data_IF_868639693269
#
_entry.id   IF_868639693269
#
_cell.length_a   1.000
_cell.length_b   1.000
_cell.length_c   1.000
_cell.angle_alpha   90.00
_cell.angle_beta   90.00
_cell.angle_gamma   90.00
#
_symmetry.space_group_name_H-M   'P 1'
#
loop_
_entity.id
_entity.type
_entity.pdbx_description
1 polymer ?
#
# COMPACT_ATOMS: atom_id res chain seq x y z
N UNK A 1 -40.27 -8.52 5.27
CA UNK A 1 -39.03 -8.15 5.39
C UNK A 1 -38.33 -8.98 6.49
N UNK A 2 -38.53 -9.54 7.48
CA UNK A 2 -38.63 -10.21 8.57
C UNK A 2 -37.74 -11.42 8.17
N UNK A 3 -37.99 -12.41 6.80
CA UNK A 3 -37.88 -13.75 6.01
C UNK A 3 -36.76 -13.27 5.38
N UNK A 4 -36.37 -12.13 4.78
CA UNK A 4 -34.87 -11.58 4.07
C UNK A 4 -33.96 -11.34 5.66
N UNK A 5 -34.34 -10.90 6.47
CA UNK A 5 -33.61 -10.80 7.80
C UNK A 5 -32.88 -11.86 8.24
N UNK A 6 -33.94 -12.79 8.04
CA UNK A 6 -33.17 -14.09 9.12
C UNK A 6 -32.74 -14.82 8.04
N UNK A 7 -32.85 -14.79 6.83
CA UNK A 7 -32.20 -15.20 5.42
C UNK A 7 -30.83 -15.08 5.85
N UNK A 8 -30.48 -13.48 5.81
CA UNK A 8 -29.08 -12.85 5.71
C UNK A 8 -28.44 -13.09 7.54
N UNK A 9 -28.70 -12.97 8.52
CA UNK A 9 -28.39 -13.86 9.50
C UNK A 9 -27.76 -14.85 9.49
N UNK A 10 -28.94 -16.19 8.61
CA UNK A 10 -28.39 -17.21 8.54
C UNK A 10 -27.09 -17.48 7.59
N UNK A 11 -26.91 -16.32 6.70
CA UNK A 11 -25.96 -16.39 5.78
C UNK A 11 -24.93 -15.90 6.33
N UNK A 12 -24.73 -15.20 7.37
CA UNK A 12 -23.85 -14.55 7.63
C UNK A 12 -23.03 -13.22 7.10
N UNK A 13 -24.63 -12.71 6.53
CA UNK A 13 -24.63 -11.71 5.60
C UNK A 13 -24.87 -10.27 6.38
N UNK A 14 -23.93 -9.54 6.76
CA UNK A 14 -24.28 -8.91 7.33
C UNK A 14 -23.56 -7.20 7.09
N UNK A 15 -24.38 -6.03 6.33
CA UNK A 15 -23.93 -4.80 6.39
C UNK A 15 -23.79 -3.74 7.04
N UNK A 16 -22.46 -3.31 7.26
CA UNK A 16 -21.90 -2.88 8.19
C UNK A 16 -20.60 -1.81 8.05
N UNK A 17 -20.64 -0.96 8.08
CA UNK A 17 -19.15 -0.06 7.79
C UNK A 17 -18.26 -0.81 8.50
N UNK A 18 -18.43 -0.94 9.75
CA UNK A 18 -17.48 -1.27 10.24
C UNK A 18 -16.84 -3.00 9.82
N UNK A 19 -17.57 -3.79 9.55
CA UNK A 19 -17.30 -4.91 9.05
C UNK A 19 -16.44 -4.60 7.30
N UNK A 20 -17.08 -4.08 6.36
CA UNK A 20 -17.19 -3.96 5.16
C UNK A 20 -15.53 -2.33 5.09
N UNK A 21 -15.62 -1.58 6.08
CA UNK A 21 -14.55 -0.51 6.04
C UNK A 21 -13.38 -1.07 7.37
N UNK A 22 -13.53 -1.57 7.93
CA UNK A 22 -12.62 -2.10 9.10
C UNK A 22 -12.44 -3.44 8.86
N UNK A 23 -12.78 -4.12 9.30
CA UNK A 23 -12.60 -5.60 9.05
C UNK A 23 -12.01 -6.27 7.60
N UNK A 24 -12.60 -6.09 6.56
CA UNK A 24 -12.18 -6.26 5.50
C UNK A 24 -10.58 -5.93 4.78
N UNK A 25 -11.21 -4.62 5.05
CA UNK A 25 -9.51 -3.67 4.58
C UNK A 25 -8.57 -3.92 5.73
N UNK A 26 -9.07 -4.16 7.05
CA UNK A 26 -7.74 -4.83 7.83
C UNK A 26 -7.04 -5.68 7.15
N UNK A 27 -8.09 -7.00 6.43
CA UNK A 27 -7.42 -8.27 6.00
C UNK A 27 -7.07 -8.23 5.20
N UNK A 28 -7.78 -7.10 4.11
CA UNK A 28 -6.59 -7.25 2.51
C UNK A 28 -5.34 -6.72 3.01
N UNK A 29 -5.16 -5.63 3.63
CA UNK A 29 -3.77 -5.28 4.21
C UNK A 29 -3.02 -6.66 4.90
N UNK A 30 -3.19 -7.03 5.47
CA UNK A 30 -2.42 -8.90 6.05
C UNK A 30 -2.46 -10.03 4.10
N UNK A 31 -3.13 -9.66 3.76
CA UNK A 31 -2.89 -10.19 2.25
C UNK A 31 -2.30 -9.81 1.66
N UNK A 32 -2.10 -8.47 1.14
CA UNK A 32 -1.28 -8.10 0.48
C UNK A 32 0.28 -8.06 0.98
N UNK A 33 0.37 -7.70 2.76
CA UNK A 33 1.77 -7.91 3.43
C UNK A 33 2.27 -9.21 3.19
N UNK A 34 1.02 -10.45 3.49
CA UNK A 34 2.19 -11.77 3.18
C UNK A 34 2.25 -12.42 1.82
N UNK A 35 1.82 -11.64 0.61
CA UNK A 35 2.43 -11.95 -0.66
C UNK A 35 2.96 -10.60 -1.32
N UNK A 36 2.65 -9.46 -1.68
CA UNK A 36 3.44 -8.34 -2.14
C UNK A 36 4.74 -8.09 -1.81
N UNK A 37 4.44 -7.69 -0.36
CA UNK A 37 5.46 -7.14 0.06
C UNK A 37 6.73 -7.89 0.94
N UNK A 38 6.27 -9.46 1.39
CA UNK A 38 7.27 -10.50 1.49
C UNK A 38 8.28 -10.69 0.04
N UNK A 39 7.10 -10.88 -0.63
CA UNK A 39 7.70 -11.32 -2.14
C UNK A 39 8.47 -9.99 -2.67
N UNK A 40 8.21 -8.97 -2.55
CA UNK A 40 9.26 -7.81 -2.61
C UNK A 40 10.71 -7.62 -2.08
N UNK A 41 10.25 -8.06 -0.72
CA UNK A 41 11.34 -8.09 0.26
C UNK A 41 12.42 -9.02 -0.24
N UNK A 42 12.33 -10.58 -0.45
CA UNK A 42 12.70 -11.42 -1.23
C UNK A 42 13.74 -11.57 -2.41
N UNK A 43 12.22 -10.64 -3.30
CA UNK A 43 13.06 -10.19 -4.62
C UNK A 43 13.99 -9.43 -4.56
N UNK A 44 14.07 -8.29 -3.59
CA UNK A 44 15.32 -7.24 -3.53
C UNK A 44 16.37 -7.84 -2.99
N UNK A 45 16.46 -8.75 -2.06
CA UNK A 45 17.63 -9.45 -1.64
C UNK A 45 17.94 -10.50 -2.58
N UNK A 46 17.08 -11.65 -3.23
CA UNK A 46 17.36 -11.99 -4.68
C UNK A 46 18.70 -11.01 -5.71
N UNK A 47 17.81 -9.98 -5.86
CA UNK A 47 18.40 -8.99 -6.97
C UNK A 47 20.06 -8.66 -6.43
N UNK A 48 19.41 -8.22 -4.88
CA UNK A 48 20.67 -7.39 -4.56
C UNK A 48 22.16 -8.48 -4.18
N UNK A 49 21.72 -9.94 -3.79
CA UNK A 49 22.65 -10.36 -3.26
C UNK A 49 23.18 -11.76 -4.64
N UNK A 50 22.67 -11.62 -5.84
CA UNK A 50 22.86 -12.35 -7.33
C UNK A 50 22.40 -13.60 -7.16
N UNK A 51 21.40 -14.09 -6.38
CA UNK A 51 20.63 -15.24 -6.42
C UNK A 51 19.41 -15.29 -7.11
N UNK A 52 19.45 -15.71 -7.85
CA UNK A 52 18.31 -15.71 -8.71
C UNK A 52 16.83 -16.73 -8.64
N UNK A 53 16.91 -17.87 -7.49
CA UNK A 53 16.26 -18.45 -6.76
C UNK A 53 15.79 -17.41 -5.90
N UNK A 54 16.06 -16.93 -5.30
CA UNK A 54 15.42 -15.76 -4.47
C UNK A 54 14.44 -14.67 -5.34
N UNK A 55 15.19 -14.60 -6.36
CA UNK A 55 14.29 -13.47 -7.44
C UNK A 55 13.17 -14.15 -8.01
N UNK A 56 13.12 -15.60 -7.99
CA UNK A 56 12.04 -16.07 -8.45
C UNK A 56 10.99 -16.15 -7.68
N UNK A 57 11.19 -16.96 -6.21
CA UNK A 57 10.14 -17.27 -5.41
C UNK A 57 9.89 -15.72 -4.91
N UNK A 58 10.40 -14.37 -4.75
CA UNK A 58 9.68 -13.41 -4.85
C UNK A 58 9.06 -12.86 -6.01
N UNK A 59 8.96 -13.44 -7.08
CA UNK A 59 8.53 -12.82 -8.43
C UNK A 59 6.86 -13.53 -7.78
N UNK A 60 7.02 -15.12 -7.47
CA UNK A 60 5.62 -16.07 -7.49
C UNK A 60 4.96 -15.39 -6.46
N UNK A 61 5.49 -15.06 -5.31
CA UNK A 61 4.86 -14.49 -4.10
C UNK A 61 3.90 -13.04 -4.66
N UNK A 62 4.81 -12.28 -5.16
CA UNK A 62 4.23 -11.00 -5.66
C UNK A 62 2.97 -11.71 -6.74
N UNK A 63 2.92 -12.23 -7.26
CA UNK A 63 1.85 -13.11 -8.51
C UNK A 63 0.94 -13.10 -7.97
N UNK A 64 0.77 -13.46 -6.85
CA UNK A 64 -0.70 -13.78 -6.00
C UNK A 64 -1.27 -12.54 -4.97
N UNK A 65 -0.73 -11.60 -5.06
CA UNK A 65 -0.96 -10.63 -4.41
C UNK A 65 -2.70 -10.13 -4.43
N UNK A 66 -3.34 -10.17 -5.50
CA UNK A 66 -4.89 -9.99 -5.88
C UNK A 66 -5.60 -11.37 -4.99
N UNK A 67 -5.14 -13.11 -5.39
CA UNK A 67 -5.62 -14.21 -4.57
C UNK A 67 -5.36 -14.09 -3.41
N UNK A 68 -4.23 -13.37 -2.42
CA UNK A 68 -3.99 -13.40 -1.30
C UNK A 68 -5.10 -12.44 -0.49
N UNK A 69 -5.18 -11.16 -1.12
CA UNK A 69 -6.31 -10.29 -0.21
C UNK A 69 -7.70 -10.26 -0.58
N UNK A 70 -7.85 -11.04 -2.34
CA UNK A 70 -9.37 -11.59 -1.77
C UNK A 70 -10.13 -12.87 -0.58
N UNK A 71 -8.95 -13.33 -0.97
CA UNK A 71 -9.21 -14.79 0.11
C UNK A 71 -8.69 -14.41 1.82
N UNK A 72 -8.10 -13.53 2.19
CA UNK A 72 -8.22 -12.53 3.51
C UNK A 72 -9.37 -11.89 3.55
N UNK A 73 -9.79 -10.90 2.92
CA UNK A 73 -11.16 -10.65 3.02
C UNK A 73 -11.96 -11.29 3.08
N UNK A 74 -12.40 -12.85 2.22
CA UNK A 74 -13.78 -13.49 2.82
C UNK A 74 -13.46 -14.16 3.78
N UNK A 75 -11.97 -14.23 4.53
CA UNK A 75 -12.16 -15.10 5.66
C UNK A 75 -12.34 -14.20 6.23
N UNK A 76 -12.36 -12.69 6.63
CA UNK A 76 -12.95 -11.99 7.64
C UNK A 76 -14.21 -11.85 7.73
N UNK A 77 -14.68 -11.98 6.14
CA UNK A 77 -16.17 -11.96 6.29
C UNK A 77 -16.97 -13.29 6.45
N UNK A 78 -16.43 -14.33 7.01
CA UNK A 78 -16.83 -15.93 7.51
C UNK A 78 -17.08 -16.28 6.04
N UNK A 79 -16.65 -16.29 5.03
CA UNK A 79 -17.00 -17.33 4.07
C UNK A 79 -16.95 -18.23 4.15
N UNK A 80 -18.01 -19.26 3.83
CA UNK A 80 -17.37 -20.93 3.73
C UNK A 80 -16.54 -21.45 2.35
N UNK A 81 -15.66 -22.59 2.44
CA UNK A 81 -14.43 -22.61 2.30
C UNK A 81 -14.71 -22.74 0.99
N UNK A 82 -15.78 -23.14 0.11
CA UNK A 82 -15.96 -23.04 -1.50
C UNK A 82 -15.92 -21.65 -2.26
N UNK A 83 -16.49 -20.74 -1.48
CA UNK A 83 -16.24 -19.46 -1.44
C UNK A 83 -14.97 -18.52 -1.77
N UNK A 84 -14.72 -19.17 -0.38
CA UNK A 84 -12.77 -17.93 -0.55
C UNK A 84 -11.97 -18.82 -0.90
N UNK A 85 -12.11 -19.96 -1.46
CA UNK A 85 -11.24 -20.76 -2.69
C UNK A 85 -11.70 -20.06 -4.11
N UNK A 86 -12.89 -19.60 -4.33
CA UNK A 86 -12.92 -19.31 -5.42
C UNK A 86 -12.60 -17.60 -5.41
N UNK A 87 -12.84 -17.12 -4.51
CA UNK A 87 -12.49 -15.68 -4.10
C UNK A 87 -10.99 -15.52 -4.93
N UNK A 88 -9.71 -16.30 -4.63
CA UNK A 88 -8.41 -16.37 -5.51
C UNK A 88 -9.11 -15.88 -6.90
N UNK A 89 -9.56 -16.71 -7.72
CA UNK A 89 -9.84 -16.58 -9.00
C UNK A 89 -10.02 -14.48 -9.48
N UNK A 90 -11.16 -14.57 -8.74
CA UNK A 90 -11.93 -13.13 -8.61
C UNK A 90 -10.90 -11.95 -7.75
N UNK A 91 -10.25 -11.95 -6.60
CA UNK A 91 -9.03 -11.34 -6.85
C UNK A 91 -8.04 -11.30 -7.77
N UNK A 92 -7.13 -12.00 -8.25
CA UNK A 92 -6.40 -12.42 -9.03
C UNK A 92 -7.38 -11.46 -10.44
N UNK A 93 -8.47 -11.55 -10.95
CA UNK A 93 -9.05 -10.57 -12.07
C UNK A 93 -9.31 -9.65 -11.69
N UNK A 94 -9.54 -8.84 -10.51
CA UNK A 94 -10.00 -7.75 -9.96
C UNK A 94 -8.94 -6.66 -10.14
N UNK A 95 -7.38 -7.62 -9.21
CA UNK A 95 -6.22 -6.93 -9.01
C UNK A 95 -5.59 -6.54 -10.57
N UNK A 96 -5.91 -7.42 -11.66
CA UNK A 96 -5.48 -7.02 -13.04
C UNK A 96 -5.90 -6.10 -13.64
N UNK A 97 -7.43 -6.05 -13.73
CA UNK A 97 -8.05 -4.83 -14.44
C UNK A 97 -8.25 -3.74 -13.66
N UNK A 98 -7.69 -3.78 -12.85
CA UNK A 98 -7.70 -2.49 -11.76
C UNK A 98 -6.21 -2.02 -12.18
N UNK A 99 -5.48 -2.20 -12.33
CA UNK A 99 -3.84 -1.83 -12.74
C UNK A 99 -3.26 -0.93 -11.04
N UNK A 100 -3.44 0.28 -11.36
CA UNK A 100 -2.50 1.30 -10.12
C UNK A 100 -3.68 1.20 -9.28
N UNK A 101 -4.87 0.95 -9.22
CA UNK A 101 -6.21 0.81 -8.30
C UNK A 101 -6.51 -0.29 -8.37
N UNK A 102 -5.56 -1.77 -8.46
CA UNK A 102 -5.70 -3.11 -8.12
C UNK A 102 -6.20 -3.49 -6.55
N UNK A 103 -5.26 -2.85 -5.95
CA UNK A 103 -5.94 -3.18 -4.24
C UNK A 103 -7.39 -2.85 -3.82
N UNK A 104 -7.69 -1.34 -4.66
CA UNK A 104 -9.18 -0.95 -4.19
C UNK A 104 -9.46 -1.70 -4.57
N UNK A 105 -10.01 -2.25 -6.50
CA UNK A 105 -10.45 -2.70 -6.87
C UNK A 105 -10.96 -4.48 -6.51
N UNK A 106 -10.01 -5.01 -5.82
CA UNK A 106 -9.87 -6.26 -5.23
C UNK A 106 -10.76 -5.98 -3.83
N UNK A 107 -10.56 -5.08 -2.91
CA UNK A 107 -11.73 -4.58 -2.08
C UNK A 107 -12.56 -4.98 -1.86
N UNK A 108 -13.28 -4.12 -3.22
CA UNK A 108 -14.92 -3.73 -3.64
C UNK A 108 -15.62 -5.10 -3.99
N UNK A 109 -14.64 -5.69 -5.27
CA UNK A 109 -15.23 -6.42 -6.05
C UNK A 109 -15.09 -8.04 -4.97
N UNK A 110 -14.01 -8.09 -4.00
CA UNK A 110 -14.03 -9.18 -3.23
C UNK A 110 -15.47 -9.58 -1.93
N UNK A 111 -15.68 -8.08 -1.59
CA UNK A 111 -16.46 -8.27 -0.43
C UNK A 111 -17.85 -8.80 -1.51
N UNK A 112 -18.12 -7.93 -2.66
CA UNK A 112 -19.85 -8.12 -2.89
C UNK A 112 -19.97 -9.72 -3.42
N UNK A 113 -18.16 -10.45 -4.01
CA UNK A 113 -18.31 -11.86 -4.65
C UNK A 113 -18.23 -12.81 -3.37
N UNK A 114 -17.95 -12.33 -2.28
CA UNK A 114 -17.85 -13.34 -0.82
C UNK A 114 -19.58 -13.48 -0.34
N UNK A 115 -20.15 -12.31 -0.54
CA UNK A 115 -21.76 -12.19 0.30
C UNK A 115 -22.53 -12.64 -0.96
N UNK A 116 -22.45 -12.09 -2.08
CA UNK A 116 -22.77 -13.14 -3.57
C UNK A 116 -23.10 -14.54 -3.37
N UNK A 117 -21.04 -15.18 -3.18
CA UNK A 117 -21.12 -16.62 -2.64
C UNK A 117 -22.05 -17.53 -1.45
N UNK A 118 -21.58 -16.71 -0.36
CA UNK A 118 -22.40 -16.60 0.91
C UNK A 118 -24.17 -16.91 0.43
N UNK A 119 -24.31 -16.02 0.10
CA UNK A 119 -25.74 -16.23 -0.43
C UNK A 119 -26.54 -17.66 -0.65
N UNK A 120 -25.13 -18.04 -2.03
CA UNK A 120 -25.95 -19.34 -2.38
C UNK A 120 -25.05 -20.80 -1.76
N UNK A 121 -24.30 -20.40 -1.04
CA UNK A 121 -23.80 -21.30 -0.64
C UNK A 121 -24.52 -22.13 0.29
N UNK A 122 -24.65 -23.39 0.02
CA UNK A 122 -25.82 -24.66 0.73
C UNK A 122 -26.73 -24.67 0.62
N UNK A 123 -27.22 -23.79 -0.60
CA UNK A 123 -29.00 -23.79 -1.13
C UNK A 123 -29.25 -24.76 -2.01
N UNK A 124 -28.25 -25.47 -2.19
CA UNK A 124 -28.23 -26.49 -3.65
C UNK A 124 -27.87 -27.71 -2.89
N UNK A 125 -28.32 -28.95 -3.81
CA UNK A 125 -27.90 -30.57 -3.37
C UNK A 125 -26.50 -30.66 -4.60
N UNK A 126 -26.23 -29.69 -5.45
CA UNK A 126 -25.00 -29.89 -6.40
C UNK A 126 -24.26 -28.73 -5.76
N UNK A 127 -24.11 -28.19 -4.36
CA UNK A 127 -23.35 -26.87 -4.03
C UNK A 127 -21.98 -26.89 -4.47
N UNK A 128 -21.28 -27.67 -4.52
CA UNK A 128 -19.77 -28.14 -5.16
C UNK A 128 -20.02 -27.82 -6.80
N UNK A 129 -20.77 -27.18 -7.23
CA UNK A 129 -20.84 -26.74 -8.39
C UNK A 129 -21.09 -25.08 -8.46
N UNK A 130 -22.31 -25.02 -7.55
CA UNK A 130 -23.16 -23.93 -8.18
C UNK A 130 -22.38 -22.46 -7.07
N UNK A 131 -21.83 -23.36 -5.79
CA UNK A 131 -21.35 -22.21 -5.21
C UNK A 131 -19.99 -21.33 -5.39
N UNK A 132 -18.92 -21.87 -6.34
CA UNK A 132 -17.80 -21.77 -7.15
C UNK A 132 -18.00 -21.13 -8.29
N UNK A 133 -18.99 -21.79 -9.06
CA UNK A 133 -19.27 -21.09 -9.92
C UNK A 133 -20.25 -19.84 -9.96
N UNK A 134 -21.31 -19.30 -9.03
CA UNK A 134 -21.72 -17.81 -8.50
C UNK A 134 -20.88 -17.10 -8.47
N UNK A 135 -19.81 -17.72 -7.54
CA UNK A 135 -18.65 -16.81 -6.66
C UNK A 135 -18.11 -15.84 -7.68
N UNK A 136 -17.15 -17.04 -8.80
CA UNK A 136 -16.51 -16.96 -9.74
C UNK A 136 -17.02 -15.53 -11.04
N UNK A 137 -18.33 -16.52 -11.41
CA UNK A 137 -19.01 -15.30 -12.54
C UNK A 137 -19.25 -13.97 -12.17
N UNK A 138 -19.87 -14.13 -10.68
CA UNK A 138 -20.36 -12.46 -10.27
C UNK A 138 -18.95 -11.97 -9.65
N UNK A 139 -18.04 -12.29 -9.15
CA UNK A 139 -17.05 -11.86 -9.02
C UNK A 139 -15.71 -11.44 -10.53
N UNK A 140 -15.53 -12.11 -11.49
CA UNK A 140 -15.09 -11.88 -12.73
C UNK A 140 -15.87 -10.58 -13.20
N UNK A 141 -17.30 -10.76 -13.67
CA UNK A 141 -17.88 -10.16 -14.14
C UNK A 141 -18.20 -8.32 -13.56
N UNK A 142 -18.28 -8.52 -12.15
CA UNK A 142 -18.07 -7.19 -11.67
C UNK A 142 -16.55 -6.74 -12.04
N UNK A 143 -15.36 -7.68 -11.40
CA UNK A 143 -13.94 -7.42 -12.28
C UNK A 143 -13.99 -6.52 -13.38
N UNK A 144 -14.44 -7.08 -14.68
CA UNK A 144 -13.96 -6.42 -15.92
C UNK A 144 -15.36 -4.91 -15.60
N UNK A 145 -16.61 -5.06 -15.01
CA UNK A 145 -17.52 -3.68 -15.30
C UNK A 145 -16.54 -2.25 -14.24
N UNK A 146 -16.35 -2.83 -12.62
CA UNK A 146 -15.94 -1.70 -11.83
C UNK A 146 -14.53 -1.97 -11.86
N UNK A 147 -13.46 -2.52 -11.80
CA UNK A 147 -12.38 -2.66 -12.06
C UNK A 147 -11.67 -1.41 -12.81
N UNK A 148 -11.77 -1.56 -14.05
CA UNK A 148 -11.82 -0.41 -15.15
C UNK A 148 -11.56 1.16 -14.62
N UNK A 149 -12.79 1.66 -13.84
CA UNK A 149 -13.45 2.76 -13.81
C UNK A 149 -12.37 2.90 -12.25
N UNK A 150 -12.18 2.19 -11.49
CA UNK A 150 -11.10 1.83 -10.55
C UNK A 150 -9.77 2.76 -10.63
N UNK A 151 -9.10 1.80 -11.54
CA UNK A 151 -7.44 2.04 -12.28
C UNK A 151 -7.85 3.25 -12.99
N UNK A 152 -8.81 3.94 -13.73
CA UNK A 152 -9.16 5.59 -14.21
C UNK A 152 -8.57 5.86 -12.92
N UNK A 153 -9.57 6.09 -11.80
CA UNK A 153 -9.48 7.07 -10.98
C UNK A 153 -8.10 7.24 -9.99
N UNK A 154 -7.13 6.03 -10.08
CA UNK A 154 -5.99 6.23 -9.34
C UNK A 154 -5.17 6.56 -10.48
N UNK A 155 -5.27 5.98 -11.79
CA UNK A 155 -4.32 6.93 -12.88
C UNK A 155 -4.61 8.07 -12.74
N UNK A 156 -5.79 8.99 -13.06
CA UNK A 156 -6.18 10.14 -12.36
C UNK A 156 -5.37 10.77 -11.23
N UNK A 157 -5.20 10.15 -10.09
CA UNK A 157 -4.64 10.84 -8.76
C UNK A 157 -3.25 10.73 -9.25
N UNK A 158 -3.05 9.52 -10.34
CA UNK A 158 -0.93 9.89 -10.74
C UNK A 158 -0.89 11.23 -11.80
N UNK A 159 -2.15 11.66 -12.47
CA UNK A 159 -1.57 12.90 -12.90
C UNK A 159 -1.66 14.45 -12.41
N UNK A 160 -2.25 14.25 -10.96
CA UNK A 160 -2.09 15.31 -9.68
C UNK A 160 -0.58 15.14 -9.10
N UNK A 161 -0.14 13.94 -9.18
CA UNK A 161 0.86 13.74 -8.81
C UNK A 161 2.02 14.37 -9.95
N UNK A 162 2.08 13.98 -11.01
CA UNK A 162 2.84 14.24 -12.17
C UNK A 162 2.69 16.11 -12.06
N UNK A 163 1.65 16.88 -12.35
CA UNK A 163 1.57 18.02 -11.88
C UNK A 163 2.20 18.93 -11.09
N UNK A 164 2.45 17.79 -9.68
CA UNK A 164 2.76 18.46 -9.02
C UNK A 164 4.71 18.31 -8.64
N UNK A 165 5.06 17.40 -9.93
CA UNK A 165 6.69 17.36 -10.37
C UNK A 165 7.40 18.74 -11.13
N UNK A 166 5.87 19.22 -11.85
CA UNK A 166 6.23 20.28 -11.98
C UNK A 166 6.56 21.96 -11.23
N UNK A 167 6.95 21.59 -9.64
CA UNK A 167 6.80 23.04 -9.54
C UNK A 167 7.97 23.03 -8.96
N UNK A 168 8.19 24.40 -8.59
CA UNK A 168 9.49 24.93 -8.14
C UNK A 168 10.20 23.43 -6.59
N UNK A 169 11.41 22.74 -7.02
CA UNK A 169 12.06 22.06 -5.80
C UNK A 169 11.15 22.14 -4.43
N UNK A 170 11.08 23.42 -3.61
CA UNK A 170 10.87 23.39 -2.36
C UNK A 170 9.07 23.00 -2.38
N UNK A 171 8.34 23.56 -3.54
CA UNK A 171 6.97 23.07 -3.48
C UNK A 171 6.52 21.60 -4.02
N UNK A 172 7.49 21.62 -4.68
CA UNK A 172 7.40 19.94 -5.22
C UNK A 172 7.74 18.83 -4.39
N UNK A 173 9.00 19.16 -3.30
CA UNK A 173 9.34 18.90 -2.00
C UNK A 173 8.05 18.54 -1.15
N UNK A 174 6.75 19.23 -0.67
CA UNK A 174 6.14 19.23 0.11
C UNK A 174 4.96 18.18 -0.77
N UNK A 175 4.71 18.53 -1.80
CA UNK A 175 3.17 17.94 -2.90
C UNK A 175 3.09 16.64 -3.42
N UNK A 176 4.92 16.32 -3.76
CA UNK A 176 5.17 14.94 -4.40
C UNK A 176 5.25 14.47 -2.72
N UNK A 177 6.28 14.36 -1.79
CA UNK A 177 5.92 13.78 -0.83
C UNK A 177 4.82 13.35 -0.12
N UNK A 178 4.11 14.52 0.37
CA UNK A 178 2.59 14.04 0.30
C UNK A 178 1.83 13.36 -0.31
N UNK A 179 1.55 13.67 -1.10
CA UNK A 179 0.92 12.80 -2.14
C UNK A 179 1.07 11.31 -2.37
N UNK A 180 2.70 11.27 -2.21
CA UNK A 180 2.86 9.72 -2.81
C UNK A 180 2.55 8.59 -1.75
N UNK A 181 3.21 9.68 -0.68
CA UNK A 181 3.15 8.91 0.90
C UNK A 181 1.94 8.44 1.00
N UNK A 182 0.82 9.71 1.20
CA UNK A 182 -0.84 9.53 1.05
C UNK A 182 -1.39 7.91 0.15
N UNK A 183 -0.75 8.20 -0.95
CA UNK A 183 -0.90 7.14 -1.84
C UNK A 183 -0.31 5.45 -1.72
N UNK A 184 0.68 5.76 -0.82
CA UNK A 184 1.67 4.25 -0.33
C UNK A 184 0.30 3.89 1.08
N UNK A 185 -0.29 4.59 1.28
CA UNK A 185 -1.01 4.61 3.17
C UNK A 185 -2.82 3.76 2.59
N UNK A 186 -3.00 4.58 1.06
CA UNK A 186 -4.49 4.26 0.49
C UNK A 186 -4.55 2.57 -0.25
N UNK A 187 -5.59 1.90 -0.16
CA UNK A 187 -5.43 1.12 -0.78
C UNK A 187 -5.56 0.87 -2.65
N UNK A 188 -4.83 1.87 -2.82
CA UNK A 188 -4.01 2.14 -4.07
C UNK A 188 -2.74 1.73 -4.64
N UNK A 189 -1.86 1.47 -5.32
CA UNK A 189 -0.51 0.95 -5.68
C UNK A 189 0.31 2.22 -6.09
N UNK A 190 1.05 3.15 -5.02
CA UNK A 190 1.86 4.16 -5.07
C UNK A 190 2.94 3.62 -6.20
N UNK A 191 3.77 2.46 -5.97
CA UNK A 191 4.64 2.01 -7.08
C UNK A 191 4.05 2.03 -8.43
N UNK A 192 3.32 1.38 -8.65
CA UNK A 192 2.82 1.30 -10.04
C UNK A 192 2.52 2.90 -10.61
N UNK A 193 2.20 3.72 -9.44
CA UNK A 193 2.09 5.12 -10.41
C UNK A 193 2.95 5.13 -10.41
N UNK A 194 4.51 5.18 -9.45
CA UNK A 194 5.58 5.90 -10.03
C UNK A 194 6.03 5.06 -11.01
N UNK A 195 6.16 4.18 -11.53
CA UNK A 195 6.99 3.42 -12.48
C UNK A 195 6.09 3.62 -13.86
N UNK A 196 4.43 3.89 -13.60
CA UNK A 196 3.60 4.75 -15.19
C UNK A 196 3.97 6.05 -15.58
N UNK A 197 4.64 6.86 -13.85
CA UNK A 197 5.20 8.35 -14.43
C UNK A 197 6.26 8.31 -14.68
N UNK A 198 7.07 7.50 -14.79
CA UNK A 198 8.42 6.92 -14.34
C UNK A 198 9.26 8.18 -13.60
N UNK A 199 8.95 7.98 -12.48
CA UNK A 199 9.47 8.60 -11.41
C UNK A 199 10.69 8.50 -11.03
N UNK A 200 11.60 9.40 -11.44
CA UNK A 200 12.76 9.66 -11.11
C UNK A 200 13.67 10.68 -10.63
N UNK A 201 14.93 11.25 -10.68
CA UNK A 201 15.31 12.57 -9.91
C UNK A 201 15.23 12.66 -9.05
N UNK A 202 15.29 14.33 -8.97
CA UNK A 202 14.35 14.95 -7.72
C UNK A 202 12.70 14.91 -6.66
N UNK A 203 12.35 14.45 -7.99
CA UNK A 203 10.76 14.24 -7.96
C UNK A 203 10.59 12.99 -6.94
N UNK A 204 11.48 11.78 -7.54
CA UNK A 204 11.61 10.31 -6.58
C UNK A 204 12.18 10.36 -5.77
N UNK A 205 12.95 11.17 -5.07
CA UNK A 205 13.78 11.57 -3.51
C UNK A 205 12.69 11.61 -2.79
N UNK A 206 12.10 13.14 -3.80
CA UNK A 206 10.55 13.48 -2.69
C UNK A 206 9.43 12.65 -2.41
N UNK A 207 9.39 11.85 -3.27
CA UNK A 207 8.23 10.46 -2.89
C UNK A 207 8.66 9.16 -2.49
N UNK A 208 9.79 9.19 -2.46
CA UNK A 208 10.33 8.02 -1.15
C UNK A 208 10.60 9.14 0.21
N UNK A 209 11.02 10.12 0.52
CA UNK A 209 10.80 10.72 1.31
C UNK A 209 9.38 10.95 2.38
N UNK A 210 8.74 10.49 1.83
CA UNK A 210 7.07 10.82 1.72
C UNK A 210 6.47 9.55 2.39
N UNK A 211 6.96 8.97 1.34
CA UNK A 211 6.94 7.34 1.75
C UNK A 211 7.51 6.64 2.67
N UNK A 212 8.66 7.03 3.01
CA UNK A 212 9.46 6.73 4.44
C UNK A 212 8.54 7.49 5.71
N UNK A 213 8.05 9.08 5.63
CA UNK A 213 7.75 9.43 6.62
C UNK A 213 6.21 9.00 7.01
N UNK A 214 5.42 8.41 5.75
CA UNK A 214 4.24 7.68 6.40
C UNK A 214 5.29 6.20 7.36
N UNK A 215 5.79 5.74 6.82
CA UNK A 215 6.08 4.13 7.29
C UNK A 215 7.15 4.39 8.29
N UNK A 216 7.76 4.59 8.87
CA UNK A 216 8.50 5.20 9.53
C UNK A 216 7.83 5.84 10.60
N UNK A 217 7.07 7.12 10.48
CA UNK A 217 6.38 8.05 11.32
C UNK A 217 5.09 7.27 11.76
N UNK A 218 4.39 5.94 11.52
CA UNK A 218 3.52 5.55 11.84
C UNK A 218 4.02 4.27 12.78
N UNK A 219 4.86 3.28 12.31
CA UNK A 219 6.01 2.25 12.77
C UNK A 219 6.46 3.21 14.69
N UNK A 220 7.08 3.95 14.40
CA UNK A 220 7.65 4.63 15.67
C UNK A 220 6.56 5.36 16.31
N UNK A 221 5.64 5.96 16.09
CA UNK A 221 4.36 6.75 16.79
C UNK A 221 3.36 5.57 17.47
N UNK A 222 3.67 4.92 16.81
CA UNK A 222 2.50 3.76 17.24
C UNK A 222 3.15 2.69 18.73
N UNK A 223 4.34 2.96 18.72
CA UNK A 223 4.90 1.90 19.61
C UNK A 223 5.06 1.18 20.77
N UNK A 224 3.90 2.32 21.26
CA UNK A 224 3.46 2.07 22.66
C UNK A 224 2.30 1.00 22.84
N UNK A 225 1.67 0.66 21.36
CA UNK A 225 0.41 0.01 21.08
C UNK A 225 0.75 -0.79 20.58
N UNK A 226 2.09 -0.89 19.66
CA UNK A 226 2.25 -2.10 18.89
C UNK A 226 3.24 -2.74 18.74
N UNK A 227 4.22 -2.22 20.20
CA UNK A 227 5.89 -2.63 20.30
C UNK A 227 6.89 -3.27 18.79
N UNK A 228 7.70 -3.99 18.88
CA UNK A 228 8.07 -4.66 17.78
C UNK A 228 7.36 -5.02 16.98
N UNK A 229 6.34 -5.86 17.33
CA UNK A 229 5.44 -5.83 15.75
C UNK A 229 5.41 -5.37 14.80
N UNK A 230 4.54 -4.41 15.51
CA UNK A 230 4.06 -3.15 14.68
C UNK A 230 5.43 -2.01 14.42
N UNK A 231 6.12 -2.11 14.66
CA UNK A 231 7.40 -1.45 14.47
C UNK A 231 8.36 -1.88 13.35
N UNK A 232 8.20 -2.70 12.67
CA UNK A 232 8.75 -4.22 12.43
C UNK A 232 7.87 -4.11 11.02
N UNK A 233 6.48 -4.39 10.79
CA UNK A 233 5.40 -4.62 10.20
C UNK A 233 5.36 -2.90 9.02
N UNK A 234 5.09 -1.98 9.72
CA UNK A 234 4.63 -0.91 9.56
C UNK A 234 5.85 -0.29 8.63
N UNK A 235 7.09 -0.21 9.99
CA UNK A 235 8.27 0.11 8.66
C UNK A 235 9.37 0.02 8.21
N UNK A 236 8.79 -1.88 7.86
CA UNK A 236 9.33 -2.47 6.61
C UNK A 236 8.43 -2.99 5.37
N UNK A 237 7.06 -2.62 6.18
CA UNK A 237 6.22 -3.22 5.28
C UNK A 237 5.63 -2.23 4.64
N UNK A 238 4.60 -2.13 5.54
CA UNK A 238 3.67 -0.98 4.86
C UNK A 238 2.76 -0.31 5.77
N UNK A 239 2.49 0.95 5.89
CA UNK A 239 2.08 1.91 6.57
C UNK A 239 0.12 1.82 6.34
N UNK A 240 -0.27 1.05 5.85
CA UNK A 240 -1.29 0.75 4.92
C UNK A 240 -2.19 -0.38 6.01
N UNK A 241 -1.33 -0.55 6.83
CA UNK A 241 -1.78 -1.68 8.14
C UNK A 241 -2.91 -0.63 9.06
N UNK A 242 -2.50 1.07 8.87
CA UNK A 242 -3.07 1.69 9.95
C UNK A 242 -4.32 2.19 9.20
N UNK A 243 -4.63 1.35 7.67
CA UNK A 243 -6.30 2.22 7.06
C UNK A 243 -6.93 1.98 7.91
N UNK A 244 -7.74 0.70 8.83
CA UNK A 244 -8.51 0.70 9.20
C UNK A 244 -8.74 1.79 10.57
N UNK A 245 -7.64 1.89 11.19
CA UNK A 245 -7.76 3.27 12.02
C UNK A 245 -7.92 4.65 11.83
N UNK A 246 -7.21 4.16 10.08
CA UNK A 246 -7.61 6.10 8.84
C UNK A 246 -8.98 6.24 9.57
N UNK A 247 -9.66 5.08 9.00
CA UNK A 247 -11.26 5.01 8.60
C UNK A 247 -12.10 5.38 10.17
N UNK A 248 -11.74 5.23 11.51
CA UNK A 248 -11.74 4.75 12.58
C UNK A 248 -11.96 6.23 12.80
N UNK A 249 -10.54 7.17 12.70
CA UNK A 249 -10.13 8.09 13.34
C UNK A 249 -9.36 8.73 12.43
N UNK A 250 -9.87 9.16 11.29
CA UNK A 250 -8.67 10.09 10.35
C UNK A 250 -7.20 11.10 10.77
N UNK A 251 -7.72 11.24 11.87
CA UNK A 251 -6.85 12.87 12.89
C UNK A 251 -5.63 11.55 13.23
N UNK A 252 -5.57 10.41 12.85
CA UNK A 252 -4.33 10.10 12.96
C UNK A 252 -3.30 9.84 12.02
N UNK A 253 -3.67 10.27 11.11
CA UNK A 253 -3.09 10.48 9.79
C UNK A 253 -2.47 11.86 9.58
N UNK A 254 -2.30 12.90 10.03
CA UNK A 254 -2.33 14.33 10.52
C UNK A 254 -0.91 14.00 10.51
N UNK A 255 -0.09 13.57 11.75
CA UNK A 255 1.00 13.40 12.27
C UNK A 255 2.41 12.74 10.88
N UNK A 256 1.72 11.79 10.40
CA UNK A 256 2.45 11.46 9.59
C UNK A 256 2.65 12.03 8.13
N UNK A 257 1.82 12.43 7.90
CA UNK A 257 1.59 14.13 6.51
C UNK A 257 2.38 14.76 6.96
N UNK A 258 1.99 15.39 7.97
CA UNK A 258 2.70 16.62 8.36
C UNK A 258 4.32 16.33 8.10
N UNK A 259 4.70 14.96 8.66
CA UNK A 259 6.51 15.36 8.89
C UNK A 259 6.65 14.51 7.47
N UNK A 260 5.93 13.77 5.94
CA UNK A 260 5.98 13.71 5.11
C UNK A 260 6.19 14.79 4.41
N UNK A 261 5.15 16.52 4.44
CA UNK A 261 5.52 17.98 4.07
C UNK A 261 6.62 18.42 4.75
N UNK A 262 7.24 17.91 5.94
CA UNK A 262 8.48 18.40 6.16
C UNK A 262 9.59 17.56 5.82
N UNK A 263 10.02 16.76 5.38
CA UNK A 263 11.03 15.74 5.33
C UNK A 263 10.95 15.78 3.48
N UNK A 264 10.15 16.46 2.64
CA UNK A 264 10.00 16.51 1.08
C UNK A 264 11.06 17.44 0.97
N UNK A 265 10.63 18.98 1.32
CA UNK A 265 11.65 20.24 1.02
C UNK A 265 13.20 19.74 1.52
N UNK A 266 13.31 19.07 2.57
CA UNK A 266 14.63 18.57 3.10
C UNK A 266 15.35 17.95 2.45
N UNK A 267 14.50 16.50 1.39
CA UNK A 267 15.08 16.02 0.79
C UNK A 267 15.42 16.14 -0.29
N UNK A 268 14.92 17.47 -1.22
CA UNK A 268 14.70 18.66 -2.45
C UNK A 268 15.47 19.74 -2.40
N UNK A 269 15.83 20.77 -1.33
CA UNK A 269 16.22 21.75 -0.70
C UNK A 269 17.24 21.44 -0.41
N UNK A 270 17.58 20.81 0.45
CA UNK A 270 19.03 20.44 1.60
C UNK A 270 19.71 19.51 1.21
N UNK A 271 19.51 18.34 0.94
CA UNK A 271 19.98 17.54 0.31
C UNK A 271 20.07 16.79 -1.17
N UNK A 272 19.48 17.73 -1.70
CA UNK A 272 19.43 16.57 -3.22
C UNK A 272 19.48 15.55 -3.18
N UNK A 273 18.44 14.82 -2.88
CA UNK A 273 18.21 14.00 -2.83
C UNK A 273 17.33 13.23 -3.95
N UNK A 274 18.26 12.76 -4.61
CA UNK A 274 17.52 12.04 -6.17
C UNK A 274 17.21 10.37 -6.36
N UNK A 275 16.29 9.84 -6.25
CA UNK A 275 16.33 8.44 -6.69
C UNK A 275 16.28 8.15 -8.05
N UNK A 276 17.14 7.64 -8.42
CA UNK A 276 17.63 7.42 -10.31
C UNK A 276 17.84 5.92 -10.39
N UNK A 277 17.09 5.26 -9.73
CA UNK A 277 16.69 3.55 -9.63
C UNK A 277 15.74 3.17 -10.63
N UNK A 278 15.42 1.91 -10.44
CA UNK A 278 14.07 2.06 -10.85
C UNK A 278 12.69 2.38 -10.68
N UNK A 279 12.28 3.42 -11.06
CA UNK A 279 11.07 4.32 -11.28
C UNK A 279 10.21 3.90 -9.57
N UNK A 280 9.67 2.44 -10.40
CA UNK A 280 8.87 1.74 -9.00
C UNK A 280 9.22 2.05 -7.25
N UNK A 281 10.74 1.97 -7.24
CA UNK A 281 11.13 2.00 -5.93
C UNK A 281 10.60 3.65 -5.15
N UNK A 282 10.57 4.45 -6.24
CA UNK A 282 10.06 5.72 -5.53
C UNK A 282 8.56 5.75 -4.83
N UNK A 283 8.02 4.62 -5.11
CA UNK A 283 5.98 4.89 -4.36
C UNK A 283 6.65 3.83 -2.97
N UNK A 284 8.00 3.53 -2.99
CA UNK A 284 7.78 2.09 -1.65
C UNK A 284 8.42 2.81 -0.51
N UNK A 285 9.40 3.79 -0.27
CA UNK A 285 9.86 4.16 0.82
C UNK A 285 10.41 3.19 1.04
N UNK A 286 10.63 2.83 2.64
CA UNK A 286 11.08 1.91 3.53
C UNK A 286 10.63 0.15 3.40
N UNK A 287 9.64 0.05 2.45
CA UNK A 287 9.20 -1.25 2.41
C UNK A 287 10.10 -1.89 1.60
N UNK A 288 10.74 -3.26 2.10
CA UNK A 288 11.36 -4.04 2.11
C UNK A 288 12.46 -3.10 1.70
N UNK A 289 12.98 -1.85 2.41
CA UNK A 289 14.03 -0.94 1.87
C UNK A 289 14.09 -0.12 0.24
N UNK A 290 13.36 -0.65 -0.21
CA UNK A 290 13.33 -0.77 -1.69
C UNK A 290 13.39 0.42 -2.28
N UNK A 291 12.88 1.77 -1.44
CA UNK A 291 13.08 2.99 -1.84
C UNK A 291 14.37 3.62 -1.73
N UNK A 292 15.23 3.25 -0.40
CA UNK A 292 16.21 3.44 -0.18
C UNK A 292 17.51 2.79 -1.10
N UNK A 293 16.97 1.22 -1.06
CA UNK A 293 17.70 0.77 -2.61
C UNK A 293 17.56 1.39 -4.06
N UNK A 294 16.82 1.91 -3.76
CA UNK A 294 16.50 2.55 -5.44
C UNK A 294 17.62 4.03 -5.44
N UNK A 295 17.39 4.69 -4.17
CA UNK A 295 18.23 5.86 -4.24
C UNK A 295 19.63 5.48 -4.54
N UNK A 296 19.69 4.27 -3.78
CA UNK A 296 21.70 3.87 -3.61
C UNK A 296 22.07 3.25 -5.08
N UNK A 297 21.23 2.62 -5.32
CA UNK A 297 21.52 2.07 -6.75
C UNK A 297 21.23 2.98 -8.04
N UNK A 298 20.68 4.09 -7.95
CA UNK A 298 20.50 5.17 -8.98
C UNK A 298 21.73 6.09 -8.79
N UNK A 299 22.74 6.26 -7.50
CA UNK A 299 24.03 6.63 -8.02
C UNK A 299 24.75 5.89 -8.27
N UNK A 300 24.87 4.91 -8.13
CA UNK A 300 25.89 3.64 -9.13
C UNK A 300 26.01 3.42 -10.13
N UNK A 301 24.14 2.66 -10.58
CA UNK A 301 24.16 2.27 -11.81
C UNK A 301 22.60 2.98 -11.69
N UNK A 302 22.20 4.51 -12.78
CA UNK A 302 21.20 4.87 -12.82
C UNK A 302 20.03 4.32 -13.98
N UNK A 303 19.11 4.32 -13.70
CA UNK A 303 18.36 3.46 -14.78
C UNK A 303 18.21 4.14 -16.18
N UNK A 304 17.40 2.89 -17.02
CA UNK A 304 17.21 4.03 -18.48
C UNK A 304 16.49 5.05 -18.61
N UNK A 305 15.43 4.96 -17.44
CA UNK A 305 14.67 6.31 -17.28
C UNK A 305 15.10 7.65 -16.88
N UNK A 306 16.18 7.40 -15.75
CA UNK A 306 17.07 8.72 -15.12
C UNK A 306 17.88 8.90 -16.01
N UNK A 307 18.70 8.00 -17.06
CA UNK A 307 19.59 8.22 -17.56
C UNK A 307 19.10 8.81 -18.66
N UNK A 308 17.64 8.80 -19.25
CA UNK A 308 17.02 9.60 -20.35
C UNK A 308 16.62 10.76 -19.63
N UNK A 309 16.82 11.06 -18.52
CA UNK A 309 16.64 12.66 -18.16
C UNK A 309 17.63 13.34 -17.38
N UNK A 310 18.93 12.35 -17.35
CA UNK A 310 20.00 13.77 -17.42
C UNK A 310 21.09 12.86 -16.61
N UNK A 311 20.71 11.95 -15.61
CA UNK A 311 21.55 11.89 -14.69
C UNK A 311 22.46 10.53 -15.09
N UNK A 312 23.71 10.43 -14.09
CA UNK A 312 24.83 9.99 -14.39
C UNK A 312 24.82 9.13 -13.04
N UNK A 313 26.12 8.21 -13.14
CA UNK A 313 26.74 7.79 -12.37
C UNK A 313 27.26 8.77 -11.54
N UNK A 314 27.37 8.38 -10.27
CA UNK A 314 28.21 8.99 -9.00
C UNK A 314 28.46 7.86 -8.14
N UNK A 315 29.74 8.80 -7.12
CA UNK A 315 30.10 7.76 -6.51
C UNK A 315 29.02 8.61 -5.04
N UNK A 316 28.45 8.42 -3.91
CA UNK A 316 27.90 8.46 -3.03
C UNK A 316 28.96 9.20 -2.51
N UNK A 317 28.78 10.43 -1.89
CA UNK A 317 29.75 11.06 -0.52
C UNK A 317 28.90 10.68 1.03
N UNK A 318 29.69 11.15 2.15
CA UNK A 318 29.15 11.15 3.25
C UNK A 318 27.90 11.74 3.75
N UNK A 319 28.38 12.84 2.71
CA UNK A 319 26.84 13.82 2.62
C UNK A 319 25.65 13.15 2.23
N UNK A 320 25.44 12.34 1.03
CA UNK A 320 24.20 12.02 0.29
C UNK A 320 23.67 10.64 1.29
N UNK A 321 24.76 9.82 2.06
CA UNK A 321 24.34 8.96 2.94
C UNK A 321 23.92 9.24 3.96
N UNK A 322 23.92 10.66 4.70
CA UNK A 322 23.55 11.48 5.80
C UNK A 322 22.21 11.60 5.50
N UNK A 323 22.02 12.02 4.00
CA UNK A 323 20.81 12.81 3.24
C UNK A 323 19.82 11.61 3.78
N UNK A 324 20.58 10.58 2.97
CA UNK A 324 19.17 9.38 2.85
C UNK A 324 18.64 9.06 4.21
N UNK A 325 19.84 8.49 4.81
CA UNK A 325 19.29 8.29 6.53
C UNK A 325 18.30 9.21 7.42
N UNK A 326 18.88 10.97 7.53
CA UNK A 326 18.06 11.11 8.15
C UNK A 326 16.54 11.57 7.34
N UNK A 327 16.66 11.80 6.47
CA UNK A 327 15.21 11.68 5.56
C UNK A 327 13.92 10.62 5.62
N UNK A 328 14.89 9.54 5.09
CA UNK A 328 13.95 8.62 5.29
C UNK A 328 13.77 7.44 6.57
N UNK A 329 14.57 7.75 8.09
CA UNK A 329 14.35 7.16 9.05
C UNK A 329 14.35 8.35 10.30
N UNK A 330 15.57 9.09 10.18
CA UNK A 330 15.66 10.07 11.79
C UNK A 330 14.54 10.77 11.55
N UNK A 331 14.38 11.99 10.55
CA UNK A 331 13.15 12.80 10.75
C UNK A 331 12.09 12.58 10.99
N UNK A 332 11.36 11.48 10.13
CA UNK A 332 10.34 10.69 9.90
C UNK A 332 9.67 10.18 11.65
N UNK A 333 11.19 9.28 12.33
CA UNK A 333 11.20 8.93 13.38
C UNK A 333 11.39 9.86 14.78
N UNK A 334 11.56 10.93 14.26
CA UNK A 334 11.36 11.98 15.38
C UNK A 334 10.07 12.86 15.11
N UNK A 335 9.78 13.64 13.76
CA UNK A 335 8.50 14.41 13.64
C UNK A 335 7.19 13.58 13.67
N UNK A 336 7.28 12.68 13.26
CA UNK A 336 5.90 11.85 13.70
C UNK A 336 5.17 11.70 14.81
N UNK A 337 6.17 11.26 15.84
CA UNK A 337 5.91 11.02 17.03
C UNK A 337 5.58 12.27 17.73
N UNK A 338 6.40 13.79 17.76
CA UNK A 338 6.30 14.59 18.59
C UNK A 338 5.41 15.68 17.63
N UNK A 339 4.42 15.50 16.69
CA UNK A 339 3.35 15.89 15.67
C UNK A 339 2.40 15.06 16.69
N UNK A 340 2.36 13.82 16.69
CA UNK A 340 1.43 12.94 17.21
C UNK A 340 1.28 13.21 19.22
N UNK A 341 2.34 13.33 19.43
CA UNK A 341 2.00 13.86 21.02
C UNK A 341 1.39 15.40 20.64
N UNK A 342 1.86 16.43 19.85
CA UNK A 342 0.46 17.52 19.95
C UNK A 342 -0.96 16.58 20.00
N UNK A 343 -1.04 16.28 18.82
CA UNK A 343 -2.44 15.71 18.51
C UNK A 343 -3.11 14.81 19.79
N UNK A 344 -2.38 14.14 20.57
CA UNK A 344 -2.32 13.71 21.46
C UNK A 344 -3.21 15.07 22.88
N UNK A 345 -2.25 15.37 23.08
CA UNK A 345 -2.69 16.78 24.06
C UNK A 345 -3.72 17.23 23.70
N UNK A 346 -4.13 17.70 22.23
CA UNK A 346 -5.48 18.40 21.59
C UNK A 346 -6.80 17.41 21.45
N UNK A 347 -6.48 16.01 22.50
CA UNK A 347 -7.75 14.91 22.23
C UNK A 347 -7.91 14.69 21.06
N UNK A 348 -7.05 14.99 19.75
CA UNK A 348 -7.14 14.32 18.26
C UNK A 348 -7.64 12.80 18.39
N UNK A 349 -6.25 12.40 19.25
CA UNK A 349 -5.83 11.13 19.05
C UNK A 349 -5.71 10.50 20.38
N UNK A 350 -6.14 9.26 20.58
CA UNK A 350 -6.37 8.97 22.17
C UNK A 350 -5.09 7.55 22.01
N UNK A 351 -5.31 7.18 23.45
CA UNK A 351 -4.67 5.87 23.15
C UNK A 351 -5.68 4.97 22.59
N UNK A 352 -4.76 3.72 22.24
CA UNK A 352 -5.31 2.58 21.07
C UNK A 352 -5.56 2.84 19.98
N UNK A 353 -5.64 4.57 19.50
CA UNK A 353 -6.62 4.50 18.09
C UNK A 353 -5.25 4.23 16.95
N UNK A 354 -4.25 4.13 17.64
CA UNK A 354 -3.11 3.11 16.51
C UNK A 354 -2.73 1.98 16.75
N UNK A 355 -3.09 0.88 17.15
CA UNK A 355 -3.29 -0.48 18.14
C UNK A 355 -3.83 -1.29 16.37
N UNK A 356 -2.93 -1.89 16.68
CA UNK A 356 -3.26 -2.88 15.26
C UNK A 356 -3.57 -4.16 15.46
N UNK A 357 -5.06 -4.96 14.46
CA UNK A 357 -5.53 -5.95 15.20
C UNK A 357 -4.78 -7.15 14.63
#
# INVERSE_FOLDING_TARGET
MEKFKAFCKRKNIEVSAKRYGIDALGAMAQGLFCSLLIGTIIKTLGVQLGVPFLTDIGTYAMSVSGPAMAVAIGYALKADPMVLFSLAAVGWAANAEGGAGGPLAVLIIAILAAECGKAVSKETKIDILVTPAVTILVGVALAKWIAPPIGTAASAFGLVIDNATRLQPFWMGIAVSVLVGVALTLPISSAAICAVLKMTGLAGGAAVAGCCAQMVGFAVMSFKENRWGGLVSQGLGTSMLQMPNIVRNPRVWIAPTLASAITGPIATCVFHLEMNGAPINSGMGTCGLCGLIGVWTGWVSPSEEAVAKGAAAMSPTGFDWLGLILVAIVLPAILAPLINMVCRRLGWVKDGDLKLE
#
